data_IF_325567105475
#
_entry.id   IF_325567105475
#
_cell.length_a   1.000
_cell.length_b   1.000
_cell.length_c   1.000
_cell.angle_alpha   90.00
_cell.angle_beta   90.00
_cell.angle_gamma   90.00
#
_symmetry.space_group_name_H-M   'P 1'
#
loop_
_entity.id
_entity.type
_entity.pdbx_description
1 polymer ?
#
# COMPACT_ATOMS: atom_id res chain seq x y z
N UNK A 1 -14.33 4.19 17.94
CA UNK A 1 -12.54 4.72 18.83
C UNK A 1 -11.64 5.22 17.60
N UNK A 2 -11.23 4.36 17.48
CA UNK A 2 -9.85 3.87 16.24
C UNK A 2 -9.99 5.36 15.18
N UNK A 3 -11.12 4.86 14.05
CA UNK A 3 -11.28 5.98 13.11
C UNK A 3 -11.33 7.65 13.73
N UNK A 4 -12.43 7.83 15.09
CA UNK A 4 -12.48 9.28 15.67
C UNK A 4 -11.09 9.52 16.01
N UNK A 5 -10.21 8.98 16.34
CA UNK A 5 -8.41 9.13 16.62
C UNK A 5 -8.03 9.33 15.44
N UNK A 6 -8.15 8.60 14.40
CA UNK A 6 -7.45 9.18 13.15
C UNK A 6 -8.45 10.55 12.41
N UNK A 7 -9.08 10.56 12.76
CA UNK A 7 -9.76 11.88 12.38
C UNK A 7 -9.25 13.26 13.67
N UNK A 8 -8.78 12.83 14.45
CA UNK A 8 -8.73 13.80 15.41
C UNK A 8 -6.89 14.13 15.15
N UNK A 9 -6.30 13.06 14.88
CA UNK A 9 -4.94 13.02 14.27
C UNK A 9 -4.56 13.74 12.83
N UNK A 10 -4.87 13.48 12.23
CA UNK A 10 -4.75 13.52 10.60
C UNK A 10 -5.86 14.18 10.22
N UNK A 11 -7.05 14.71 10.55
CA UNK A 11 -8.01 15.51 9.88
C UNK A 11 -9.28 14.38 9.13
N UNK A 12 -10.47 14.56 8.94
CA UNK A 12 -11.40 13.90 7.89
C UNK A 12 -11.01 13.79 6.86
N UNK A 13 -10.74 14.63 6.29
CA UNK A 13 -10.43 15.21 4.93
C UNK A 13 -9.20 13.97 4.48
N UNK A 14 -7.84 13.46 4.73
CA UNK A 14 -7.25 12.48 4.97
C UNK A 14 -7.76 10.87 5.09
N UNK A 15 -9.02 10.74 5.92
CA UNK A 15 -9.89 9.60 5.53
C UNK A 15 -10.42 8.90 4.67
N UNK A 16 -10.68 9.88 3.39
CA UNK A 16 -11.28 9.96 2.04
C UNK A 16 -10.89 9.56 1.13
N UNK A 17 -8.99 9.58 1.14
CA UNK A 17 -7.85 9.67 0.64
C UNK A 17 -8.02 7.81 -0.06
N UNK A 18 -8.66 7.32 -1.13
CA UNK A 18 -8.46 5.68 -1.64
C UNK A 18 -7.42 5.48 -2.21
N UNK A 19 -6.72 4.40 -2.04
CA UNK A 19 -6.04 3.53 -2.91
C UNK A 19 -6.30 2.22 -3.38
N UNK A 20 -5.56 1.38 -4.27
CA UNK A 20 -5.45 -0.29 -4.39
C UNK A 20 -4.71 -0.21 -3.44
N UNK A 21 -4.89 -1.62 -2.61
CA UNK A 21 -4.84 -2.58 -1.78
C UNK A 21 -4.62 -3.61 -2.38
N UNK A 22 -3.13 -4.37 -2.51
CA UNK A 22 -2.64 -5.61 -3.27
C UNK A 22 -2.21 -6.56 -2.70
N UNK A 23 -2.96 -7.58 -1.99
CA UNK A 23 -2.11 -8.71 -1.41
C UNK A 23 -2.08 -9.83 -2.12
N UNK A 24 -0.52 -10.23 -1.90
CA UNK A 24 0.25 -11.01 -2.56
C UNK A 24 1.07 -12.17 -1.37
N UNK A 25 0.42 -13.35 -2.03
CA UNK A 25 1.54 -14.61 -1.05
C UNK A 25 2.06 -15.60 -2.24
N UNK A 26 3.03 -16.32 -2.07
CA UNK A 26 3.79 -17.67 -2.17
C UNK A 26 2.99 -18.83 -2.24
N UNK A 27 2.78 -19.91 -2.59
CA UNK A 27 2.11 -20.84 -2.35
C UNK A 27 3.40 -21.65 -1.47
N UNK A 28 2.62 -22.77 -0.41
CA UNK A 28 3.29 -23.19 0.80
C UNK A 28 4.59 -23.89 0.24
N UNK A 29 4.54 -24.63 -1.26
CA UNK A 29 4.94 -25.67 -1.84
C UNK A 29 6.61 -24.67 -2.29
N UNK A 30 6.25 -23.75 -2.44
CA UNK A 30 7.50 -22.80 -3.33
C UNK A 30 8.57 -22.58 -2.26
N UNK A 31 7.77 -22.21 -1.16
CA UNK A 31 8.40 -22.21 0.53
C UNK A 31 9.52 -22.79 0.54
N UNK A 32 9.38 -24.22 0.30
CA UNK A 32 9.73 -25.85 0.61
C UNK A 32 10.70 -25.71 -0.38
N UNK A 33 10.24 -25.48 -1.16
CA UNK A 33 11.94 -25.85 -2.33
C UNK A 33 12.62 -25.00 -2.22
N UNK A 34 12.28 -23.61 -2.18
CA UNK A 34 13.40 -22.36 -1.54
C UNK A 34 14.24 -23.04 -0.58
N UNK A 35 13.67 -23.39 0.28
CA UNK A 35 14.28 -24.21 1.91
C UNK A 35 15.19 -25.36 1.66
N UNK A 36 14.32 -26.05 0.73
CA UNK A 36 15.61 -27.19 0.24
C UNK A 36 16.77 -26.61 -0.67
N UNK A 37 16.36 -25.72 -1.84
CA UNK A 37 17.69 -25.42 -1.96
C UNK A 37 18.76 -24.56 -0.89
N UNK A 38 18.45 -23.76 -0.20
CA UNK A 38 18.84 -23.23 0.90
C UNK A 38 19.98 -23.90 1.88
N UNK A 39 19.31 -25.74 1.83
CA UNK A 39 19.91 -26.71 2.57
C UNK A 39 19.25 -26.63 4.28
N UNK A 40 17.72 -25.92 4.24
CA UNK A 40 17.14 -26.05 5.10
C UNK A 40 16.25 -27.25 5.66
N UNK A 41 16.56 -28.50 6.78
CA UNK A 41 16.20 -29.36 6.52
C UNK A 41 14.30 -29.31 7.55
N UNK A 42 13.54 -30.16 7.01
CA UNK A 42 12.51 -30.09 7.35
C UNK A 42 12.06 -30.35 8.53
N UNK A 43 12.80 -30.88 9.53
CA UNK A 43 12.60 -31.43 10.32
C UNK A 43 12.28 -30.49 11.67
N UNK A 44 12.33 -29.38 11.50
CA UNK A 44 11.76 -28.24 12.07
C UNK A 44 10.96 -27.11 11.36
N UNK A 45 10.08 -27.37 11.44
CA UNK A 45 8.48 -26.53 11.63
C UNK A 45 9.01 -25.25 11.86
N UNK A 46 9.80 -24.56 12.48
CA UNK A 46 9.75 -23.06 13.17
C UNK A 46 10.90 -22.26 11.93
N UNK A 47 11.97 -23.64 11.67
CA UNK A 47 12.73 -23.11 10.35
C UNK A 47 12.48 -22.40 9.13
N UNK A 48 11.14 -23.30 8.73
CA UNK A 48 10.67 -23.08 7.63
C UNK A 48 9.86 -21.74 7.65
N UNK A 49 8.84 -21.66 8.86
CA UNK A 49 8.65 -20.70 9.30
C UNK A 49 9.12 -19.17 9.11
N UNK A 50 10.40 -19.33 10.03
CA UNK A 50 11.45 -18.42 9.91
C UNK A 50 11.94 -17.60 9.06
N UNK A 51 12.34 -19.49 7.80
CA UNK A 51 12.90 -18.90 6.92
C UNK A 51 11.57 -18.28 5.49
N UNK A 52 10.69 -18.65 5.53
CA UNK A 52 9.54 -18.18 5.14
C UNK A 52 9.23 -16.51 5.22
N UNK A 53 9.26 -16.29 6.26
CA UNK A 53 8.73 -15.17 6.92
C UNK A 53 10.46 -14.05 6.45
N UNK A 54 11.67 -14.34 6.71
CA UNK A 54 12.73 -13.76 6.49
C UNK A 54 12.53 -13.34 4.52
N UNK A 55 12.58 -14.45 4.14
CA UNK A 55 12.00 -13.68 2.42
C UNK A 55 10.96 -13.10 2.12
N UNK A 56 10.00 -13.52 2.87
CA UNK A 56 9.16 -11.91 2.89
C UNK A 56 9.50 -10.81 3.17
N UNK A 57 10.21 -10.53 4.09
CA UNK A 57 11.23 -9.46 4.34
C UNK A 57 12.15 -9.10 3.34
N UNK A 58 12.80 -10.02 3.15
CA UNK A 58 13.84 -9.66 1.95
C UNK A 58 12.64 -9.38 0.46
N UNK A 59 11.72 -9.52 -0.08
CA UNK A 59 10.72 -9.19 -1.04
C UNK A 59 10.65 -7.67 -0.70
N UNK A 60 9.95 -7.77 0.99
CA UNK A 60 9.50 -5.98 1.16
C UNK A 60 11.03 -5.35 0.75
N UNK A 61 12.27 -5.50 1.30
CA UNK A 61 13.77 -4.48 0.73
C UNK A 61 13.77 -4.62 -0.28
N UNK A 62 13.79 -5.42 -1.17
CA UNK A 62 13.91 -5.60 -2.43
C UNK A 62 12.54 -4.33 -3.27
N UNK A 63 10.99 -4.64 -3.02
CA UNK A 63 10.46 -3.61 -2.95
C UNK A 63 10.10 -2.39 -2.54
N UNK A 64 11.20 -2.31 -1.44
CA UNK A 64 11.29 -0.51 -1.15
C UNK A 64 12.29 -0.18 -2.33
N UNK A 65 13.47 -0.64 -2.98
CA UNK A 65 14.18 -0.23 -3.72
C UNK A 65 13.58 0.41 -4.42
N UNK A 66 12.35 -0.26 -5.01
CA UNK A 66 12.20 -0.50 -6.93
C UNK A 66 10.45 0.38 -6.42
N UNK A 67 10.06 0.52 -5.46
CA UNK A 67 8.97 1.04 -5.57
C UNK A 67 8.76 2.14 -6.37
N UNK A 68 9.76 3.08 -6.68
CA UNK A 68 9.37 4.12 -7.47
C UNK A 68 8.73 3.80 -8.92
N UNK A 69 9.09 2.56 -9.16
CA UNK A 69 8.68 2.05 -10.74
C UNK A 69 7.13 2.11 -10.46
N UNK A 70 6.70 1.38 -9.02
CA UNK A 70 5.50 1.42 -9.49
C UNK A 70 4.47 2.85 -9.16
N UNK A 71 5.22 3.78 -8.88
CA UNK A 71 4.91 5.51 -8.72
C UNK A 71 4.87 5.71 -9.91
N UNK A 72 5.94 5.63 -10.90
CA UNK A 72 5.84 6.03 -12.53
C UNK A 72 4.63 5.44 -13.25
N UNK A 73 4.36 4.24 -12.82
CA UNK A 73 3.96 3.58 -14.04
C UNK A 73 2.60 3.37 -13.46
N UNK A 74 2.21 3.62 -12.57
CA UNK A 74 0.47 3.47 -11.77
C UNK A 74 -0.39 4.50 -11.22
N UNK A 75 0.78 5.55 -10.88
CA UNK A 75 0.58 6.67 -10.44
C UNK A 75 -0.32 7.39 -11.12
N UNK A 76 -1.80 7.69 -10.77
CA UNK A 76 -2.98 8.07 -11.52
C UNK A 76 -3.26 9.47 -10.96
N UNK A 77 -2.69 10.27 -10.20
CA UNK A 77 -3.17 11.67 -9.05
C UNK A 77 -2.27 12.42 -9.31
N UNK A 78 -2.33 13.17 -10.35
CA UNK A 78 -1.29 14.25 -10.85
C UNK A 78 -1.90 15.76 -10.45
N UNK A 79 -2.87 15.65 -10.03
CA UNK A 79 -4.29 16.89 -9.33
C UNK A 79 -5.03 16.60 -8.32
N UNK A 80 -5.30 17.75 -7.88
CA UNK A 80 -6.66 17.34 -6.87
C UNK A 80 -7.67 19.05 -6.70
N UNK A 81 -8.84 19.05 -6.19
CA UNK A 81 -9.67 19.96 -5.70
C UNK A 81 -8.42 20.60 -4.85
N UNK A 82 -9.01 21.87 -4.94
CA UNK A 82 -8.78 22.96 -3.84
C UNK A 82 -9.32 22.93 -2.19
N UNK A 83 -10.77 22.49 -2.74
CA UNK A 83 -11.72 21.85 -1.75
C UNK A 83 -11.28 20.62 -0.51
N UNK A 84 -9.58 19.87 -1.31
CA UNK A 84 -9.36 18.90 -0.27
C UNK A 84 -8.51 19.72 0.58
N UNK A 85 -7.18 20.47 0.32
CA UNK A 85 -6.13 21.13 1.12
C UNK A 85 -7.11 22.07 1.88
N UNK A 86 -7.95 22.69 2.09
CA UNK A 86 -8.94 23.36 3.22
C UNK A 86 -7.98 24.70 3.86
N UNK A 87 -7.36 25.35 2.46
CA UNK A 87 -6.21 26.07 2.68
C UNK A 87 -5.02 25.98 3.35
N UNK A 88 -4.63 24.73 3.63
CA UNK A 88 -3.40 24.18 4.04
C UNK A 88 -2.22 24.54 2.99
N UNK A 89 -1.24 25.28 3.60
CA UNK A 89 0.20 24.92 2.55
C UNK A 89 0.55 24.40 1.64
N UNK A 90 1.15 25.05 0.54
CA UNK A 90 1.11 23.38 -0.69
C UNK A 90 2.20 24.69 -1.75
N UNK A 91 2.63 23.94 -1.97
CA UNK A 91 3.59 24.07 -3.42
C UNK A 91 3.22 23.89 -4.73
N UNK A 92 1.96 23.49 -5.11
CA UNK A 92 1.19 22.94 -6.31
C UNK A 92 1.15 24.25 -6.83
N UNK A 93 1.21 24.18 -8.55
CA UNK A 93 0.62 25.17 -9.05
C UNK A 93 -1.46 25.01 -9.45
N UNK A 94 -1.73 26.23 -9.98
CA UNK A 94 -3.35 26.04 -10.30
C UNK A 94 -3.23 26.24 -12.00
N UNK A 95 -3.77 25.10 -11.58
CA UNK A 95 -4.80 25.21 -13.07
C UNK A 95 -5.96 25.72 -13.33
N UNK A 96 -7.06 25.88 -12.06
CA UNK A 96 -8.47 26.85 -12.61
C UNK A 96 -8.73 26.50 -10.91
N UNK A 97 -9.87 27.51 -10.69
CA UNK A 97 -10.47 27.79 -9.59
C UNK A 97 -10.59 26.31 -8.55
N UNK A 98 -10.65 25.39 -9.23
CA UNK A 98 -11.36 24.32 -8.29
C UNK A 98 -9.79 23.41 -8.26
N UNK A 99 -8.97 23.65 -9.31
CA UNK A 99 -7.80 22.64 -9.69
C UNK A 99 -6.98 22.50 -9.04
N UNK A 100 -5.56 22.04 -8.50
CA UNK A 100 -3.94 21.97 -7.90
C UNK A 100 -3.73 21.26 -8.60
N UNK A 101 -2.11 20.89 -9.28
CA UNK A 101 -1.66 20.01 -9.81
C UNK A 101 0.05 19.83 -9.77
N UNK A 102 0.86 19.37 -10.36
CA UNK A 102 1.88 19.37 -10.82
C UNK A 102 2.26 18.93 -12.15
N UNK A 103 2.51 19.55 -13.04
CA UNK A 103 3.10 19.30 -14.51
C UNK A 103 3.43 17.80 -14.75
N UNK A 104 4.43 17.19 -14.05
CA UNK A 104 5.00 16.16 -13.75
C UNK A 104 4.29 15.56 -12.97
N UNK A 105 4.09 15.36 -11.99
CA UNK A 105 3.59 14.17 -10.93
C UNK A 105 3.02 13.37 -11.18
N UNK A 106 3.51 12.20 -10.67
CA UNK A 106 2.89 11.30 -10.83
C UNK A 106 1.63 11.14 -9.79
N UNK A 107 1.52 10.77 -8.51
CA UNK A 107 1.04 10.39 -7.64
C UNK A 107 0.89 11.59 -6.33
N UNK A 108 0.60 12.62 -6.51
CA UNK A 108 0.07 13.70 -4.99
C UNK A 108 -0.67 12.40 -3.98
N UNK A 109 -1.37 11.56 -4.07
CA UNK A 109 -1.98 10.70 -3.11
C UNK A 109 -0.80 10.36 -2.03
N UNK A 110 1.02 9.25 -2.80
CA UNK A 110 1.78 9.06 -1.99
C UNK A 110 2.47 10.38 -1.91
N UNK A 111 2.22 11.73 -2.42
CA UNK A 111 3.43 12.51 -1.98
C UNK A 111 3.33 13.17 -0.18
N UNK A 112 3.88 14.45 0.36
CA UNK A 112 3.40 14.79 1.39
C UNK A 112 2.12 15.53 1.33
N UNK A 113 1.62 15.54 0.62
CA UNK A 113 0.05 16.35 0.68
C UNK A 113 -1.02 15.09 1.06
N UNK A 114 -0.41 14.04 0.50
CA UNK A 114 -1.55 12.63 1.06
C UNK A 114 -0.84 12.35 2.58
N UNK A 115 -1.04 11.14 3.03
CA UNK A 115 -1.07 10.52 4.32
C UNK A 115 0.39 10.46 5.26
N UNK A 116 0.44 11.64 5.40
CA UNK A 116 1.31 12.67 6.36
C UNK A 116 1.43 13.03 8.13
N UNK A 117 2.16 12.91 8.70
CA UNK A 117 1.69 13.16 10.22
C UNK A 117 3.30 13.64 10.33
N UNK A 118 3.37 14.26 11.38
CA UNK A 118 4.72 14.62 12.04
C UNK A 118 5.32 13.77 13.01
N UNK A 119 4.20 13.13 13.41
CA UNK A 119 4.14 12.28 14.54
C UNK A 119 5.06 10.84 13.86
N UNK A 120 4.62 10.40 12.96
CA UNK A 120 5.21 9.34 12.06
C UNK A 120 6.34 9.32 10.92
N UNK A 121 6.53 10.87 10.94
CA UNK A 121 7.81 11.43 10.21
C UNK A 121 9.20 10.91 10.31
N UNK A 122 9.17 10.16 11.79
CA UNK A 122 10.69 10.07 11.92
C UNK A 122 10.47 8.42 12.47
N UNK A 123 9.14 7.39 11.93
CA UNK A 123 8.90 6.19 12.38
C UNK A 123 9.16 5.66 10.87
N UNK A 124 10.44 4.96 10.83
CA UNK A 124 10.88 3.63 9.78
C UNK A 124 11.16 2.78 10.60
N UNK A 125 10.41 1.81 10.03
CA UNK A 125 10.46 0.60 10.58
C UNK A 125 11.79 -0.45 10.10
N UNK A 126 12.22 -0.97 10.59
CA UNK A 126 14.07 -1.71 10.33
C UNK A 126 13.22 -3.17 9.34
N UNK A 127 13.32 -3.04 8.17
CA UNK A 127 13.05 -4.14 7.17
C UNK A 127 13.85 -4.71 6.95
N UNK A 128 15.09 -5.37 7.96
CA UNK A 128 16.02 -5.97 7.60
C UNK A 128 15.57 -7.16 7.96
N UNK A 129 14.65 -7.62 9.56
CA UNK A 129 14.38 -8.64 9.18
C UNK A 129 13.22 -8.19 10.06
N UNK A 130 12.56 -9.35 10.42
CA UNK A 130 10.83 -9.33 11.02
C UNK A 130 10.95 -9.17 12.68
N UNK A 131 11.77 -9.56 13.25
CA UNK A 131 12.19 -9.25 14.52
C UNK A 131 12.53 -7.48 14.65
N UNK A 132 13.22 -6.75 13.63
CA UNK A 132 13.29 -5.88 14.01
C UNK A 132 12.39 -4.51 13.36
N UNK A 133 11.82 -5.26 12.69
CA UNK A 133 10.45 -4.58 11.70
C UNK A 133 9.08 -4.68 13.15
N UNK A 134 9.28 -5.97 13.44
CA UNK A 134 7.87 -5.82 15.03
C UNK A 134 8.74 -5.05 15.81
N UNK A 135 10.12 -4.91 16.19
CA UNK A 135 10.59 -3.96 17.48
C UNK A 135 10.00 -2.48 17.62
N UNK A 136 10.17 -2.13 15.64
CA UNK A 136 10.08 -0.98 15.99
C UNK A 136 8.67 -0.24 15.99
N UNK A 137 7.83 -0.79 15.11
CA UNK A 137 6.12 -0.96 15.79
C UNK A 137 5.86 -1.26 17.25
N UNK A 138 6.45 -1.81 17.65
CA UNK A 138 5.82 -1.79 19.28
C UNK A 138 6.80 -0.90 19.57
N UNK A 139 7.55 -0.25 19.55
CA UNK A 139 8.11 1.34 20.22
C UNK A 139 7.25 2.22 19.73
N UNK A 140 6.98 2.60 18.62
CA UNK A 140 5.67 3.47 18.21
C UNK A 140 4.55 3.32 18.60
N UNK A 141 3.83 1.96 19.18
CA UNK A 141 2.54 2.41 19.53
C UNK A 141 3.01 1.94 21.37
N UNK A 142 3.71 2.16 21.93
CA UNK A 142 4.61 2.52 23.30
C UNK A 142 4.94 3.53 23.76
N UNK A 143 5.33 4.38 22.35
CA UNK A 143 6.21 5.68 22.35
C UNK A 143 5.01 7.00 22.89
N UNK A 144 5.05 7.52 23.88
CA UNK A 144 4.07 8.68 24.24
C UNK A 144 4.29 9.78 23.57
N UNK A 145 3.51 10.64 22.82
CA UNK A 145 3.72 11.88 21.90
C UNK A 145 2.82 13.16 22.41
N UNK A 146 3.67 14.35 23.09
CA UNK A 146 3.30 14.62 23.66
C UNK A 146 2.12 16.12 23.31
N UNK A 147 1.75 15.92 21.69
CA UNK A 147 0.75 16.69 21.73
C UNK A 147 -0.49 15.57 21.56
N UNK A 148 -0.47 14.34 21.24
CA UNK A 148 -1.70 13.55 22.04
C UNK A 148 -1.68 13.49 23.14
N UNK A 149 -1.28 13.36 24.47
CA UNK A 149 -1.37 13.47 25.62
C UNK A 149 -2.19 14.59 26.00
N UNK A 150 -1.90 15.97 25.42
CA UNK A 150 -2.55 17.06 25.25
C UNK A 150 -4.08 16.89 25.11
N UNK A 151 -4.47 16.10 23.91
CA UNK A 151 -5.57 15.79 23.78
C UNK A 151 -6.33 15.19 24.46
N UNK A 152 -5.55 13.94 25.18
CA UNK A 152 -5.98 13.04 26.07
C UNK A 152 -6.82 11.68 24.95
N UNK A 153 -6.91 10.71 26.18
CA UNK A 153 -7.82 9.93 25.28
C UNK A 153 -9.75 9.76 25.32
N UNK A 154 -10.00 10.42 26.45
CA UNK A 154 -11.42 10.78 26.57
C UNK A 154 -11.33 12.65 26.33
N UNK A 155 -13.10 12.83 25.57
CA UNK A 155 -13.42 13.85 25.93
C UNK A 155 -14.95 13.93 26.20
N UNK A 156 -14.95 15.14 27.52
CA UNK A 156 -16.97 15.20 28.04
C UNK A 156 -17.11 13.33 28.42
N UNK A 157 -16.30 12.64 28.91
CA UNK A 157 -16.66 10.93 29.01
C UNK A 157 -16.07 10.12 27.80
N UNK A 158 -16.22 10.69 26.63
CA UNK A 158 -16.63 9.61 25.71
C UNK A 158 -15.02 9.91 25.13
N UNK A 159 -14.78 8.09 24.47
CA UNK A 159 -13.47 7.92 23.71
C UNK A 159 -13.32 8.57 22.29
N UNK A 160 -12.17 9.41 22.33
CA UNK A 160 -11.72 9.94 21.53
C UNK A 160 -10.04 9.37 20.75
N UNK A 161 -9.94 8.62 21.18
CA UNK A 161 -8.89 8.02 20.44
C UNK A 161 -7.76 7.04 21.79
N UNK A 162 -7.47 5.89 20.95
CA UNK A 162 -7.44 4.77 21.72
C UNK A 162 -6.05 4.70 22.84
N UNK A 163 -5.36 5.53 22.24
CA UNK A 163 -4.09 5.56 22.86
C UNK A 163 -3.46 7.15 22.75
N UNK A 164 -2.83 8.17 23.80
CA UNK A 164 -1.69 9.07 23.31
C UNK A 164 -0.45 9.04 22.72
N UNK A 165 0.11 7.74 22.47
CA UNK A 165 1.38 7.07 21.50
C UNK A 165 1.33 7.40 20.41
N UNK A 166 2.37 7.73 19.64
CA UNK A 166 2.58 8.06 18.19
C UNK A 166 2.10 7.00 17.38
N UNK A 167 1.75 5.56 17.51
CA UNK A 167 0.40 4.98 16.98
C UNK A 167 -0.43 4.57 17.92
N UNK A 168 -1.92 4.55 17.84
CA UNK A 168 -2.58 4.12 18.49
C UNK A 168 -2.59 2.67 18.77
N UNK A 169 -2.54 1.74 17.21
CA UNK A 169 -2.11 0.53 17.05
C UNK A 169 -1.64 0.32 15.65
N UNK A 170 -0.97 -0.76 15.31
CA UNK A 170 0.18 -0.85 14.86
C UNK A 170 -0.43 -0.58 13.12
N UNK A 171 -1.86 -0.95 12.97
CA UNK A 171 -2.36 -0.49 11.50
C UNK A 171 -2.33 1.47 11.46
N UNK A 172 -2.20 1.84 12.17
CA UNK A 172 -2.03 3.26 11.97
C UNK A 172 -0.84 3.57 11.18
N UNK A 173 -0.05 2.78 11.37
CA UNK A 173 1.52 3.22 10.69
C UNK A 173 1.47 2.99 9.23
N UNK A 174 1.42 4.21 8.36
CA UNK A 174 1.65 4.28 7.12
C UNK A 174 2.38 4.07 6.19
N UNK A 175 2.36 2.89 5.47
CA UNK A 175 3.44 2.04 4.82
C UNK A 175 3.01 1.53 2.84
N UNK A 176 3.86 2.21 2.08
CA UNK A 176 3.68 1.20 0.94
C UNK A 176 3.28 0.15 0.72
N UNK A 177 4.27 -0.78 1.50
CA UNK A 177 4.35 -1.85 1.58
C UNK A 177 4.08 -2.72 3.12
N UNK A 178 3.04 -3.93 3.61
CA UNK A 178 3.33 -4.46 5.30
C UNK A 178 3.10 -6.16 4.79
N UNK A 179 3.86 -6.63 5.72
CA UNK A 179 4.01 -7.57 6.00
C UNK A 179 2.71 -8.12 6.46
N UNK A 180 2.35 -9.26 6.51
CA UNK A 180 1.27 -8.90 7.09
C UNK A 180 0.44 -10.96 7.60
N UNK A 181 -0.40 -11.17 8.23
CA UNK A 181 -0.71 -11.93 8.34
C UNK A 181 -2.16 -11.93 9.46
N UNK A 182 -3.56 -13.37 8.91
CA UNK A 182 -4.71 -13.19 9.01
C UNK A 182 -4.37 -13.35 10.86
N UNK A 183 -5.36 -12.45 11.17
CA UNK A 183 -5.48 -12.30 12.99
C UNK A 183 -6.70 -12.98 13.17
N UNK A 184 -6.50 -13.39 14.52
CA UNK A 184 -7.56 -14.34 15.39
C UNK A 184 -8.36 -13.24 15.82
N UNK A 185 -9.98 -12.86 16.82
CA UNK A 185 -10.52 -11.84 17.19
C UNK A 185 -9.50 -11.67 18.49
N UNK A 186 -9.43 -10.62 18.44
CA UNK A 186 -8.58 -9.93 19.82
C UNK A 186 -7.26 -10.36 19.96
N UNK A 187 -6.86 -10.75 18.62
CA UNK A 187 -5.00 -10.69 18.54
C UNK A 187 -4.84 -9.53 18.10
N UNK A 188 -3.58 -9.31 18.34
CA UNK A 188 -2.97 -7.84 17.76
C UNK A 188 -1.99 -8.25 15.98
N UNK A 189 -1.88 -7.44 15.84
CA UNK A 189 -1.19 -7.72 13.81
C UNK A 189 0.16 -8.08 14.27
N UNK A 190 0.75 -7.47 15.31
CA UNK A 190 2.36 -7.65 15.55
C UNK A 190 2.54 -9.15 16.84
N UNK A 191 1.26 -9.24 17.54
CA UNK A 191 1.60 -10.76 17.55
C UNK A 191 1.07 -12.05 16.85
N UNK A 192 0.41 -12.46 16.05
CA UNK A 192 0.16 -12.38 14.93
C UNK A 192 1.18 -13.21 14.04
N UNK A 193 2.60 -11.56 13.62
CA UNK A 193 3.30 -11.83 12.73
C UNK A 193 4.57 -12.47 14.19
N UNK A 194 4.37 -12.48 15.34
CA UNK A 194 5.65 -12.65 15.95
C UNK A 194 5.15 -14.19 16.39
N UNK A 195 4.27 -14.80 16.52
CA UNK A 195 3.68 -15.97 16.70
C UNK A 195 3.47 -17.28 15.40
N UNK A 196 3.32 -16.54 14.23
CA UNK A 196 2.91 -17.58 13.30
C UNK A 196 3.76 -16.58 12.06
N UNK A 197 4.43 -15.84 12.02
CA UNK A 197 5.37 -15.59 10.77
C UNK A 197 4.52 -15.09 9.90
N UNK A 198 5.16 -14.23 9.05
CA UNK A 198 4.70 -13.72 7.71
C UNK A 198 3.95 -14.74 6.90
N UNK A 199 2.86 -14.06 6.59
CA UNK A 199 1.63 -15.52 5.54
C UNK A 199 1.57 -14.72 3.92
N UNK A 200 1.49 -13.34 4.20
CA UNK A 200 1.61 -12.02 2.70
C UNK A 200 1.86 -11.24 2.74
N UNK A 201 1.87 -10.15 2.00
CA UNK A 201 2.15 -8.87 1.76
C UNK A 201 1.31 -8.24 0.90
N UNK A 202 1.30 -6.48 1.65
CA UNK A 202 -0.12 -6.01 1.44
C UNK A 202 1.02 -5.22 0.72
N UNK A 203 0.71 -4.30 -0.99
CA UNK A 203 1.04 -3.26 -1.12
C UNK A 203 0.25 -2.18 -0.99
N UNK A 204 0.25 -1.12 -1.42
CA UNK A 204 -0.35 -0.05 -0.33
C UNK A 204 -0.91 1.37 -1.30
N UNK A 205 0.43 1.33 -1.78
CA UNK A 205 0.75 2.72 -2.80
C UNK A 205 0.17 2.74 -4.27
N UNK A 206 -0.66 1.70 -4.59
CA UNK A 206 -0.87 2.05 -5.79
C UNK A 206 -2.22 3.04 -5.66
N UNK A 207 -2.57 4.03 -6.81
CA UNK A 207 -3.21 4.85 -7.20
C UNK A 207 -4.87 4.19 -7.62
N UNK A 208 -5.59 4.75 -7.41
CA UNK A 208 -7.23 4.32 -8.13
C UNK A 208 -6.62 4.84 -9.46
N UNK A 209 -6.90 3.66 -10.34
CA UNK A 209 -6.81 4.22 -12.17
C UNK A 209 -8.28 4.83 -12.37
N UNK A 210 -8.43 5.98 -12.59
CA UNK A 210 -9.63 6.52 -12.97
C UNK A 210 -10.39 5.97 -14.51
N UNK A 211 -9.44 5.33 -15.62
CA UNK A 211 -10.41 4.90 -16.44
C UNK A 211 -10.45 3.52 -16.40
N UNK A 212 -10.16 2.88 -15.11
CA UNK A 212 -10.42 1.50 -15.08
C UNK A 212 -11.81 1.53 -14.27
N UNK A 213 -12.88 0.13 -14.53
CA UNK A 213 -14.13 0.82 -13.71
C UNK A 213 -14.17 0.29 -12.30
N UNK A 214 -13.39 -0.72 -11.94
CA UNK A 214 -13.07 -1.37 -10.31
C UNK A 214 -11.82 -0.81 -9.95
N UNK A 215 -11.18 0.20 -10.64
CA UNK A 215 -9.73 1.18 -10.30
C UNK A 215 -8.42 0.35 -10.70
N UNK A 216 -8.79 -0.83 -11.01
CA UNK A 216 -7.42 -1.84 -11.41
C UNK A 216 -7.61 -2.40 -12.78
N UNK A 217 -6.91 -2.70 -13.95
CA UNK A 217 -6.67 -3.31 -14.48
C UNK A 217 -5.99 -5.00 -14.34
N UNK A 218 -6.81 -6.22 -14.73
CA UNK A 218 -5.99 -7.52 -14.76
C UNK A 218 -4.33 -7.32 -15.46
N UNK A 219 -4.26 -6.59 -16.09
CA UNK A 219 -2.79 -6.20 -16.40
C UNK A 219 -1.95 -5.55 -15.51
N UNK A 220 -2.66 -4.83 -14.22
CA UNK A 220 -1.83 -3.93 -13.78
C UNK A 220 -1.53 -5.54 -12.79
N UNK A 221 -2.62 -6.16 -13.20
CA UNK A 221 -1.89 -7.27 -11.35
C UNK A 221 -1.33 -8.29 -11.75
N UNK A 222 -1.24 -8.60 -13.39
CA UNK A 222 -0.32 -9.49 -14.15
C UNK A 222 1.20 -8.85 -13.99
N UNK A 223 1.16 -7.76 -14.08
CA UNK A 223 2.70 -6.69 -14.07
C UNK A 223 2.90 -7.06 -12.65
N UNK A 224 2.44 -6.72 -11.33
CA UNK A 224 2.33 -6.65 -9.87
C UNK A 224 2.84 -8.13 -9.43
N UNK A 225 2.56 -9.59 -10.26
CA UNK A 225 2.94 -10.69 -9.87
C UNK A 225 4.16 -11.27 -10.17
N UNK A 226 4.64 -10.70 -11.49
CA UNK A 226 5.77 -10.42 -11.60
C UNK A 226 6.28 -9.59 -11.47
N UNK A 227 6.17 -8.50 -10.73
CA UNK A 227 7.57 -7.87 -9.95
C UNK A 227 7.04 -7.79 -8.69
N UNK A 228 6.52 -8.77 -7.75
CA UNK A 228 6.53 -8.85 -6.75
C UNK A 228 7.26 -10.42 -6.61
N UNK A 229 7.39 -10.88 -7.28
CA UNK A 229 8.08 -12.08 -7.16
C UNK A 229 9.70 -12.41 -7.92
N UNK A 230 9.43 -11.16 -9.10
CA UNK A 230 11.33 -10.82 -8.94
C UNK A 230 11.71 -10.24 -7.92
N UNK A 231 10.84 -9.28 -7.15
CA UNK A 231 11.48 -8.96 -5.77
C UNK A 231 11.72 -10.17 -4.78
N UNK A 232 10.94 -11.26 -4.88
CA UNK A 232 11.41 -12.21 -4.05
C UNK A 232 12.37 -13.30 -4.43
N UNK A 233 12.86 -13.20 -5.72
CA UNK A 233 13.70 -14.46 -6.29
C UNK A 233 15.01 -13.11 -6.34
N UNK A 234 15.25 -12.07 -6.25
CA UNK A 234 16.23 -11.28 -6.68
C UNK A 234 17.30 -11.37 -5.21
N UNK A 235 18.44 -11.54 -5.15
CA UNK A 235 19.58 -10.83 -4.08
C UNK A 235 19.14 -9.60 -3.41
N UNK A 236 18.98 -9.47 -1.81
CA UNK A 236 18.36 -8.90 -1.29
C UNK A 236 19.34 -8.51 -0.01
N UNK A 237 20.09 -7.35 0.01
CA UNK A 237 21.28 -6.94 0.67
C UNK A 237 20.29 -6.19 1.64
N UNK A 238 20.38 -6.12 2.71
CA UNK A 238 20.82 -5.21 4.46
C UNK A 238 20.64 -3.73 3.78
N UNK A 239 19.47 -3.22 4.01
CA UNK A 239 19.40 -1.77 4.18
C UNK A 239 19.90 -1.13 5.59
N UNK A 240 20.89 -0.19 4.95
CA UNK A 240 21.03 1.41 5.56
C UNK A 240 20.16 2.07 5.79
N UNK A 241 20.14 2.97 7.12
CA UNK A 241 19.57 4.09 7.44
C UNK A 241 19.88 4.71 6.16
N UNK A 242 20.96 5.09 5.32
CA UNK A 242 21.66 6.15 4.05
C UNK A 242 20.70 5.66 2.94
N UNK A 243 20.61 3.88 2.73
CA UNK A 243 20.23 3.21 1.32
C UNK A 243 18.59 3.75 1.63
N UNK A 244 17.59 3.77 3.00
CA UNK A 244 16.74 3.97 3.34
C UNK A 244 15.85 5.27 3.17
N UNK A 245 16.84 6.53 3.57
CA UNK A 245 16.52 7.76 3.39
C UNK A 245 16.85 8.01 1.54
N UNK A 246 17.82 7.44 1.08
CA UNK A 246 17.85 7.38 -1.00
C UNK A 246 16.48 6.77 -1.25
N UNK A 247 16.39 5.74 -0.68
CA UNK A 247 15.34 5.23 -1.51
C UNK A 247 13.58 5.99 -1.38
N UNK A 248 13.67 6.64 -0.28
CA UNK A 248 12.56 7.47 0.17
C UNK A 248 12.51 8.55 -0.48
N UNK A 249 13.80 9.55 -0.85
CA UNK A 249 13.97 10.43 -2.14
C UNK A 249 13.57 10.22 -3.28
N UNK A 250 14.22 8.86 -3.88
CA UNK A 250 13.63 8.57 -5.41
C UNK A 250 12.14 7.99 -5.35
N UNK A 251 11.30 7.24 -4.65
CA UNK A 251 10.03 7.28 -4.43
C UNK A 251 9.24 8.47 -3.97
N UNK A 252 9.79 9.78 -3.47
CA UNK A 252 9.19 10.83 -3.40
C UNK A 252 9.31 11.82 -4.73
N UNK A 253 10.60 11.92 -5.72
CA UNK A 253 11.19 12.11 -6.97
C UNK A 253 10.08 12.01 -7.58
N UNK A 254 10.15 10.58 -7.95
CA UNK A 254 9.03 9.78 -8.81
C UNK A 254 7.48 10.64 -8.59
N UNK A 255 7.34 10.36 -7.29
CA UNK A 255 5.77 10.91 -7.11
C UNK A 255 5.44 12.60 -7.51
N UNK A 256 6.54 13.22 -7.29
CA UNK A 256 6.42 14.84 -7.53
C UNK A 256 6.48 15.07 -8.94
N UNK A 257 7.64 14.30 -9.88
CA UNK A 257 7.96 14.90 -10.60
C UNK A 257 8.44 13.85 -12.15
N UNK A 258 7.58 12.51 -11.42
CA UNK A 258 8.40 11.17 -12.25
C UNK A 258 8.23 11.36 -13.97
N UNK A 259 6.92 11.80 -14.01
CA UNK A 259 7.08 12.41 -15.78
C UNK A 259 8.07 13.18 -16.03
N UNK A 260 9.01 14.23 -15.40
CA UNK A 260 9.74 15.34 -15.83
C UNK A 260 10.88 14.81 -17.02
N UNK A 261 11.19 14.88 -18.24
CA UNK A 261 12.23 14.84 -18.94
C UNK A 261 13.33 14.94 -18.56
N UNK A 262 14.47 13.82 -18.36
CA UNK A 262 15.85 14.30 -17.98
C UNK A 262 15.92 13.72 -16.39
N UNK A 263 14.84 13.35 -16.02
CA UNK A 263 14.72 13.25 -14.34
C UNK A 263 15.98 11.98 -13.85
N UNK A 264 16.85 12.31 -12.64
CA UNK A 264 17.51 10.96 -12.47
C UNK A 264 16.85 10.69 -11.03
N UNK A 265 17.29 9.29 -10.59
CA UNK A 265 17.26 9.09 -9.56
C UNK A 265 18.63 8.46 -8.89
N UNK A 266 18.74 8.23 -7.65
CA UNK A 266 19.90 7.90 -7.08
C UNK A 266 20.02 6.61 -7.16
N UNK A 267 21.38 5.72 -7.43
CA UNK A 267 21.67 4.31 -7.17
C UNK A 267 23.11 4.30 -6.89
N UNK A 268 22.99 3.45 -6.15
CA UNK A 268 24.72 3.26 -5.38
C UNK A 268 25.20 4.36 -5.66
N UNK A 269 24.25 6.08 -4.96
CA UNK A 269 25.40 7.16 -5.14
C UNK A 269 25.64 7.67 -6.49
N UNK A 270 25.56 6.92 -7.33
CA UNK A 270 24.92 7.51 -8.59
C UNK A 270 23.75 7.90 -8.82
N UNK A 271 23.63 9.16 -9.58
CA UNK A 271 22.44 9.41 -10.47
C UNK A 271 22.22 8.40 -11.74
N UNK A 272 21.25 8.50 -11.66
CA UNK A 272 20.64 7.44 -12.95
C UNK A 272 19.90 7.83 -13.71
N UNK A 273 19.28 8.42 -15.11
CA UNK A 273 18.13 8.51 -15.51
C UNK A 273 17.26 7.56 -15.22
N UNK A 274 15.78 7.87 -14.58
CA UNK A 274 14.57 7.11 -14.34
C UNK A 274 14.56 6.22 -15.50
N UNK A 275 14.55 6.64 -16.75
CA UNK A 275 13.55 5.80 -17.86
C UNK A 275 14.71 4.62 -18.06
N UNK A 276 15.96 4.81 -18.30
CA UNK A 276 17.38 4.01 -18.30
C UNK A 276 17.07 2.90 -17.22
N UNK A 277 16.98 3.05 -15.67
CA UNK A 277 17.13 2.24 -14.97
C UNK A 277 15.47 1.30 -14.82
N UNK A 278 14.46 2.05 -15.40
CA UNK A 278 13.36 1.45 -15.55
C UNK A 278 13.12 0.19 -16.27
N UNK A 279 13.51 0.92 -17.70
CA UNK A 279 13.86 -0.36 -18.50
C UNK A 279 15.08 -1.20 -18.12
N UNK A 280 16.07 -1.00 -17.37
CA UNK A 280 16.86 -2.27 -16.90
C UNK A 280 15.77 -2.99 -16.08
N UNK A 281 14.93 -2.30 -15.50
CA UNK A 281 14.23 -3.19 -14.54
C UNK A 281 13.37 -3.56 -14.86
N UNK A 282 12.49 -3.44 -15.69
CA UNK A 282 11.71 -4.29 -16.94
C UNK A 282 12.47 -5.38 -17.50
N UNK A 283 13.56 -5.36 -18.03
CA UNK A 283 14.66 -6.37 -18.64
C UNK A 283 14.79 -7.26 -17.83
N UNK A 284 14.78 -7.35 -16.16
CA UNK A 284 15.20 -8.25 -14.88
C UNK A 284 13.89 -8.44 -15.03
N UNK A 285 13.07 -8.16 -14.93
CA UNK A 285 11.66 -8.80 -14.62
C UNK A 285 11.22 -9.83 -15.85
N UNK A 286 11.69 -9.79 -17.05
CA UNK A 286 10.98 -10.13 -18.03
C UNK A 286 11.08 -11.90 -17.66
N UNK A 287 12.54 -12.42 -17.57
CA UNK A 287 12.43 -13.81 -17.14
C UNK A 287 11.45 -14.51 -15.83
N UNK A 288 10.84 -13.59 -15.30
CA UNK A 288 10.05 -14.11 -13.96
C UNK A 288 8.42 -14.36 -14.89
N UNK A 289 8.41 -13.09 -15.48
CA UNK A 289 7.40 -13.01 -16.50
C UNK A 289 6.68 -14.32 -17.17
N UNK A 290 7.93 -14.71 -18.29
CA UNK A 290 7.35 -15.58 -18.91
C UNK A 290 7.97 -16.86 -18.25
N UNK A 291 7.95 -17.19 -16.87
CA UNK A 291 8.10 -18.21 -15.77
C UNK A 291 6.69 -18.55 -15.57
N UNK A 292 6.25 -17.07 -15.11
CA UNK A 292 4.81 -17.54 -14.86
C UNK A 292 3.71 -17.55 -16.33
N UNK A 293 4.03 -17.18 -16.92
CA UNK A 293 3.32 -17.08 -18.69
C UNK A 293 3.31 -18.99 -18.99
N UNK A 294 4.53 -19.43 -18.61
CA UNK A 294 4.95 -21.06 -18.82
C UNK A 294 3.87 -21.89 -17.73
N UNK A 295 3.49 -21.77 -16.49
CA UNK A 295 3.13 -21.58 -15.54
C UNK A 295 1.45 -21.76 -15.63
N UNK A 296 1.13 -20.70 -16.46
CA UNK A 296 -0.49 -20.55 -17.00
C UNK A 296 -0.89 -21.04 -18.35
N UNK A 297 -1.44 -21.79 -18.45
CA UNK A 297 -2.02 -22.00 -20.10
C UNK A 297 -2.94 -20.66 -20.60
N UNK A 298 -2.98 -19.91 -19.91
CA UNK A 298 -3.43 -18.89 -20.65
C UNK A 298 -2.55 -17.34 -21.88
N UNK A 299 -1.56 -18.17 -21.64
CA UNK A 299 -0.55 -17.76 -23.16
C UNK A 299 0.03 -16.47 -22.63
N UNK A 300 1.05 -15.95 -23.56
CA UNK A 300 2.05 -14.51 -23.03
C UNK A 300 1.68 -13.38 -22.49
N UNK A 301 0.76 -13.82 -21.27
CA UNK A 301 0.11 -12.30 -20.60
C UNK A 301 0.93 -11.59 -19.90
N UNK A 302 1.54 -12.30 -18.77
CA UNK A 302 2.06 -11.44 -18.09
C UNK A 302 3.91 -10.52 -18.39
N UNK A 303 4.09 -11.57 -19.46
CA UNK A 303 5.09 -10.92 -21.08
C UNK A 303 4.49 -9.31 -21.42
N UNK A 304 3.66 -10.18 -22.05
CA UNK A 304 2.63 -9.04 -22.64
C UNK A 304 2.17 -7.67 -21.88
N UNK A 305 1.98 -8.20 -20.53
CA UNK A 305 1.52 -6.98 -19.84
C UNK A 305 3.46 -5.82 -19.62
N UNK A 306 3.96 -6.93 -18.80
CA UNK A 306 5.73 -6.05 -19.32
C UNK A 306 5.91 -4.95 -20.54
N UNK A 307 5.93 -5.71 -21.70
CA UNK A 307 5.89 -4.84 -22.82
C UNK A 307 4.70 -3.47 -22.95
N UNK A 308 3.62 -3.45 -22.46
CA UNK A 308 2.81 -2.69 -22.16
C UNK A 308 3.31 -1.63 -21.08
N UNK A 309 4.07 -1.99 -20.16
CA UNK A 309 4.58 -1.05 -18.84
C UNK A 309 5.85 -0.55 -19.71
N UNK A 310 6.79 -1.32 -20.44
CA UNK A 310 7.80 -0.83 -21.48
C UNK A 310 7.41 0.70 -22.35
N UNK A 311 6.18 0.60 -22.85
CA UNK A 311 5.72 1.73 -23.52
C UNK A 311 5.51 2.52 -22.76
N UNK A 312 5.03 2.86 -21.73
CA UNK A 312 4.75 3.74 -20.77
C UNK A 312 6.26 4.36 -20.30
N UNK A 313 7.15 3.59 -20.39
CA UNK A 313 8.52 4.60 -20.18
C UNK A 313 9.09 5.00 -21.52
N UNK A 314 9.13 4.53 -22.41
CA UNK A 314 9.77 4.89 -24.01
C UNK A 314 8.31 6.19 -24.20
N UNK A 315 7.25 6.27 -23.91
CA UNK A 315 6.36 7.09 -24.18
C UNK A 315 5.86 7.80 -22.78
N UNK A 316 6.08 8.70 -21.83
CA UNK A 316 5.31 9.33 -20.83
C UNK A 316 4.06 9.63 -20.91
N UNK A 317 3.30 10.02 -22.13
CA UNK A 317 2.00 10.45 -22.67
C UNK A 317 1.12 8.84 -22.55
N UNK A 318 1.47 7.60 -22.15
CA UNK A 318 1.18 6.34 -22.08
C UNK A 318 0.61 6.37 -20.37
N UNK A 319 1.32 7.04 -19.87
CA UNK A 319 1.17 6.53 -18.04
C UNK A 319 -0.30 7.14 -18.00
N UNK A 320 -0.90 6.45 -16.60
CA UNK A 320 -1.92 7.07 -16.39
C UNK A 320 -2.05 8.33 -15.90
N UNK A 321 -1.49 9.14 -15.04
CA UNK A 321 -1.04 9.96 -14.66
C UNK A 321 -1.10 11.66 -15.60
N UNK A 322 -0.19 11.19 -16.73
CA UNK A 322 -0.28 12.01 -17.72
C UNK A 322 -1.77 12.09 -18.70
N UNK A 323 -2.20 10.74 -18.80
CA UNK A 323 -3.71 11.14 -19.36
C UNK A 323 -4.80 11.68 -18.48
N UNK A 324 -4.78 11.34 -17.16
CA UNK A 324 -5.41 12.30 -16.23
C UNK A 324 -5.24 13.53 -16.69
N UNK A 325 -3.92 14.15 -16.16
CA UNK A 325 -3.56 15.76 -16.56
C UNK A 325 -3.89 16.03 -18.03
N UNK A 326 -4.44 15.21 -18.72
CA UNK A 326 -4.83 15.82 -20.30
C UNK A 326 -6.07 15.97 -19.96
N UNK A 327 -6.61 14.89 -19.81
CA UNK A 327 -8.03 14.91 -19.76
C UNK A 327 -8.91 16.28 -18.44
N UNK A 328 -8.14 16.16 -17.49
CA UNK A 328 -8.54 17.89 -16.61
C UNK A 328 -8.07 18.88 -17.05
N UNK A 329 -6.86 19.01 -18.09
CA UNK A 329 -6.87 19.54 -18.73
C UNK A 329 -8.20 20.70 -19.60
N UNK A 330 -8.63 19.30 -20.74
CA UNK A 330 -9.67 19.73 -21.55
C UNK A 330 -11.10 19.81 -21.16
N UNK A 331 -11.15 19.57 -19.77
CA UNK A 331 -12.31 19.63 -18.98
C UNK A 331 -12.18 21.11 -18.48
N UNK A 332 -11.16 21.46 -17.82
CA UNK A 332 -10.79 22.68 -16.65
C UNK A 332 -10.69 22.36 -15.58
N UNK A 333 -11.26 21.15 -15.49
CA UNK A 333 -11.40 20.87 -13.87
C UNK A 333 -11.43 19.31 -13.28
N UNK A 334 -10.36 18.64 -12.26
CA UNK A 334 -10.44 17.88 -11.59
C UNK A 334 -11.28 17.08 -11.15
N UNK A 335 -12.58 17.95 -10.65
CA UNK A 335 -13.90 17.63 -10.07
C UNK A 335 -14.87 17.68 -11.62
N UNK A 336 -14.90 17.79 -12.63
CA UNK A 336 -15.31 17.33 -13.50
C UNK A 336 -15.36 16.32 -14.05
N UNK A 337 -13.91 16.06 -14.61
CA UNK A 337 -13.22 15.18 -14.88
C UNK A 337 -13.53 13.77 -14.09
N UNK A 338 -13.59 13.68 -12.35
CA UNK A 338 -14.03 12.91 -11.70
C UNK A 338 -15.72 12.64 -11.97
N UNK A 339 -16.71 13.23 -12.02
CA UNK A 339 -17.67 13.27 -12.69
C UNK A 339 -17.88 12.22 -13.82
N UNK A 340 -17.14 13.02 -14.72
CA UNK A 340 -17.51 12.36 -16.09
C UNK A 340 -17.13 10.61 -16.43
N UNK A 341 -16.02 10.37 -15.40
CA UNK A 341 -15.45 8.74 -15.37
C UNK A 341 -16.25 8.06 -14.22
N UNK A 342 -17.13 8.86 -13.23
CA UNK A 342 -18.04 7.96 -11.99
C UNK A 342 -19.24 7.59 -13.66
N UNK A 343 -19.60 8.56 -14.36
CA UNK A 343 -20.72 8.70 -15.14
C UNK A 343 -20.70 7.49 -16.22
N UNK A 344 -19.04 7.66 -17.27
CA UNK A 344 -18.85 6.52 -17.83
C UNK A 344 -19.00 5.41 -17.20
N UNK A 345 -18.43 4.99 -15.96
CA UNK A 345 -18.54 3.64 -15.31
C UNK A 345 -19.69 3.19 -14.94
N UNK A 346 -20.64 3.70 -14.23
CA UNK A 346 -21.78 3.94 -13.85
C UNK A 346 -22.82 3.31 -14.87
N UNK A 347 -22.55 4.20 -16.43
CA UNK A 347 -22.82 3.12 -17.77
C UNK A 347 -22.81 2.08 -17.56
N UNK A 348 -20.95 1.53 -18.05
CA UNK A 348 -20.92 0.53 -18.11
C UNK A 348 -21.44 -0.74 -16.92
N UNK A 349 -21.71 -0.23 -16.07
CA UNK A 349 -22.15 -1.28 -15.01
C UNK A 349 -23.50 -1.71 -14.78
N UNK A 350 -24.45 -0.50 -15.77
CA UNK A 350 -25.88 -0.98 -16.19
C UNK A 350 -25.92 -1.85 -16.79
N UNK A 351 -24.64 -1.86 -18.19
CA UNK A 351 -24.91 -2.23 -19.05
C UNK A 351 -24.50 -3.34 -19.36
N UNK A 352 -23.43 -3.94 -18.28
CA UNK A 352 -23.34 -5.61 -17.80
C UNK A 352 -24.34 -6.00 -16.64
N UNK A 353 -25.31 -6.00 -16.24
CA UNK A 353 -26.28 -6.57 -15.33
C UNK A 353 -25.45 -7.86 -14.75
N UNK A 354 -25.68 -7.88 -13.57
CA UNK A 354 -25.50 -9.72 -12.95
C UNK A 354 -26.25 -10.65 -13.69
N UNK A 355 -25.36 -11.26 -13.97
CA UNK A 355 -26.55 -12.56 -13.58
C UNK A 355 -27.67 -13.19 -12.87
N UNK A 356 -28.76 -13.68 -12.95
CA UNK A 356 -29.56 -13.48 -11.72
C UNK A 356 -29.23 -14.93 -10.79
N UNK A 357 -28.21 -15.72 -10.76
CA UNK A 357 -27.86 -16.34 -10.06
C UNK A 357 -26.81 -15.49 -9.15
N UNK A 358 -25.87 -14.73 -9.35
CA UNK A 358 -24.84 -13.97 -8.79
C UNK A 358 -25.74 -12.54 -8.13
N UNK A 359 -26.92 -12.49 -8.32
CA UNK A 359 -27.65 -11.41 -8.01
C UNK A 359 -28.40 -12.09 -6.30
N UNK A 360 -28.53 -13.37 -7.13
CA UNK A 360 -29.20 -13.94 -5.84
C UNK A 360 -28.36 -14.71 -4.40
N UNK A 361 -27.10 -14.84 -4.94
CA UNK A 361 -25.91 -14.92 -3.93
C UNK A 361 -25.18 -13.58 -3.22
N UNK A 362 -25.31 -12.23 -3.95
CA UNK A 362 -24.75 -11.19 -3.21
C UNK A 362 -26.22 -10.33 -2.21
N UNK A 363 -27.00 -10.71 -2.73
CA UNK A 363 -28.50 -10.70 -1.83
C UNK A 363 -28.71 -11.34 -0.29
N UNK A 364 -28.33 -12.90 -0.72
CA UNK A 364 -27.76 -13.95 0.52
C UNK A 364 -26.77 -13.12 1.23
N UNK A 365 -25.66 -13.00 0.91
CA UNK A 365 -24.05 -12.75 1.48
C UNK A 365 -24.96 -11.40 2.14
N UNK A 366 -25.69 -10.56 1.69
CA UNK A 366 -25.74 -8.91 1.93
C UNK A 366 -26.82 -9.77 3.58
N UNK A 367 -27.78 -10.50 3.33
CA UNK A 367 -28.57 -10.61 4.44
C UNK A 367 -27.92 -11.58 5.66
N UNK A 368 -27.10 -12.60 5.10
CA UNK A 368 -26.50 -12.98 6.56
C UNK A 368 -25.28 -12.17 7.14
N UNK A 369 -24.65 -11.21 6.36
CA UNK A 369 -23.89 -10.36 6.86
C UNK A 369 -24.59 -9.30 7.71
N UNK A 370 -25.90 -8.35 7.68
CA UNK A 370 -26.78 -8.24 8.80
C UNK A 370 -27.08 -9.04 9.38
N UNK A 371 -27.15 -10.55 9.72
CA UNK A 371 -27.87 -10.91 10.62
C UNK A 371 -26.55 -11.38 11.40
N UNK A 372 -25.14 -11.80 11.32
CA UNK A 372 -23.76 -11.87 11.66
C UNK A 372 -23.84 -10.61 12.38
N UNK A 373 -24.27 -9.51 12.35
CA UNK A 373 -23.46 -8.16 12.87
C UNK A 373 -24.52 -8.09 13.98
N UNK A 374 -26.24 -8.09 13.35
CA UNK A 374 -27.06 -8.34 14.90
C UNK A 374 -26.54 -9.27 15.81
N UNK A 375 -26.28 -10.20 15.26
CA UNK A 375 -25.32 -11.37 16.70
C UNK A 375 -24.43 -10.80 17.37
N UNK A 376 -23.39 -10.09 16.52
CA UNK A 376 -22.09 -9.66 17.75
C UNK A 376 -23.06 -8.18 18.21
N UNK A 377 -23.80 -7.83 17.73
CA UNK A 377 -24.14 -6.41 18.64
C UNK A 377 -24.74 -6.66 19.71
N UNK A 378 -25.97 -7.71 19.99
CA UNK A 378 -26.60 -8.60 21.00
C UNK A 378 -25.49 -9.15 21.94
N UNK A 379 -24.78 -10.10 21.45
CA UNK A 379 -23.76 -10.51 22.24
C UNK A 379 -22.44 -9.86 22.98
N UNK A 380 -22.11 -8.42 22.35
CA UNK A 380 -21.57 -7.89 22.70
C UNK A 380 -21.71 -6.97 24.55
N UNK A 381 -21.26 -8.08 25.65
CA UNK A 381 -21.61 -7.32 26.93
C UNK A 381 -20.45 -6.41 27.22
N UNK A 382 -19.07 -6.72 26.54
CA UNK A 382 -18.20 -6.07 27.36
C UNK A 382 -18.05 -4.67 27.57
N UNK A 383 -17.10 -4.44 28.43
CA UNK A 383 -16.96 -3.27 29.13
C UNK A 383 -15.62 -2.32 28.03
N UNK A 384 -16.09 -1.44 27.10
CA UNK A 384 -14.80 -0.85 26.66
C UNK A 384 -13.64 -0.37 26.88
N UNK A 385 -13.95 -0.30 28.10
CA UNK A 385 -12.66 0.63 28.99
C UNK A 385 -11.89 -0.61 29.19
N UNK A 386 -12.00 -1.52 30.26
CA UNK A 386 -11.83 -2.99 30.00
C UNK A 386 -11.30 -3.59 29.01
N UNK A 387 -11.56 -3.71 28.00
CA UNK A 387 -11.10 -4.47 26.27
C UNK A 387 -9.80 -3.01 26.08
N UNK A 388 -9.89 -1.50 26.38
CA UNK A 388 -8.80 -1.02 25.81
C UNK A 388 -7.46 -1.26 26.54
N UNK A 389 -7.45 -1.41 27.80
CA UNK A 389 -6.77 -2.03 29.16
C UNK A 389 -6.15 -3.11 28.75
N UNK A 390 -7.20 -4.16 28.00
CA UNK A 390 -6.90 -5.87 28.48
C UNK A 390 -5.86 -5.78 27.02
N UNK A 391 -6.25 -4.78 26.04
CA UNK A 391 -5.68 -5.02 24.51
C UNK A 391 -4.19 -3.69 24.48
N UNK A 392 -4.74 -3.48 25.48
CA UNK A 392 -2.84 -2.51 25.46
C UNK A 392 -2.08 -2.68 26.11
N UNK A 393 -2.27 -3.86 27.42
CA UNK A 393 -1.35 -4.84 28.67
C UNK A 393 -1.00 -6.10 27.48
N UNK A 394 -1.90 -6.70 26.84
CA UNK A 394 -1.43 -7.68 25.95
C UNK A 394 0.33 -7.61 25.38
N UNK A 395 0.89 -9.09 26.07
CA UNK A 395 2.41 -9.61 25.61
C UNK A 395 2.54 -9.47 24.32
N UNK A 396 3.13 -8.46 23.60
CA UNK A 396 3.28 -7.74 21.95
C UNK A 396 3.89 -9.55 21.39
N UNK A 397 5.19 -10.40 21.98
CA UNK A 397 5.63 -11.13 21.58
C UNK A 397 5.71 -12.32 22.92
N UNK A 398 5.40 -13.47 22.60
CA UNK A 398 5.24 -14.52 23.61
C UNK A 398 7.21 -14.67 24.09
N UNK A 399 7.57 -14.86 25.11
CA UNK A 399 8.96 -15.44 25.21
C UNK A 399 8.67 -16.80 25.45
N UNK A 400 9.02 -17.38 23.77
CA UNK A 400 8.97 -18.96 23.79
C UNK A 400 10.45 -19.13 24.07
#
# INVERSE_FOLDING_TARGET
VYRRGLALRYGKAMQCIAGIHYNYSLPEKLWQVFAQDEGIVEERRHALRDFQSESYIAMVRNFRRYSWLLMYLFGATPALTTSFLRGRPHALETLSDDTLYLPYATSLRMSDLGYQNDAQSGLRPHENSLESYVTSLMDAVNRPYPPYQELGTKKDGEWIQLSTNVLQIENEYYSTIRPKRVIRTGERPVQALCNRGVQYIEVRCLDVDPFEPVGISLETGRFLDAFLLFCALEESPMISDHDSAMHARNFARTVKEGRRPGLTLTRDGLEVPLATWALELIERIRPVAALLDDGHNEGDVHTASLGRQKAKIEDPAQTPSARVLEEIRALGSAAAFGVQQSTLHAASFRDSPLMPAEEMLFDEMAAVSIADQMIIEQTDTGNFDAFVAAYNSSTLCGNN
#
